data_IF_805568175202
#
_entry.id   IF_805568175202
#
_cell.length_a   1.000
_cell.length_b   1.000
_cell.length_c   1.000
_cell.angle_alpha   90.00
_cell.angle_beta   90.00
_cell.angle_gamma   90.00
#
_symmetry.space_group_name_H-M   'P 1'
#
loop_
_entity.id
_entity.type
_entity.pdbx_description
1 polymer ?
#
# COMPACT_ATOMS: atom_id res chain seq x y z
N UNK A 1 20.71 30.82 -3.24
CA UNK A 1 19.72 30.50 -2.10
C UNK A 1 18.57 29.09 -2.98
N UNK A 2 18.88 28.11 -3.21
CA UNK A 2 18.13 26.49 -3.41
C UNK A 2 17.43 26.28 -2.86
N UNK A 3 16.26 26.89 -2.88
CA UNK A 3 14.55 26.02 -1.99
C UNK A 3 14.53 24.92 -2.52
N UNK A 4 14.93 23.92 -1.67
CA UNK A 4 14.63 22.40 -2.68
C UNK A 4 13.26 22.53 -1.75
N UNK A 5 12.07 22.44 -2.49
CA UNK A 5 10.76 22.49 -2.45
C UNK A 5 10.59 20.96 -1.85
N UNK A 6 10.07 20.68 -0.46
CA UNK A 6 9.75 19.49 0.24
C UNK A 6 8.66 18.98 -0.60
N UNK A 7 7.67 19.84 -1.15
CA UNK A 7 6.50 19.63 -2.06
C UNK A 7 6.87 18.52 -3.26
N UNK A 8 7.45 18.41 -4.10
CA UNK A 8 8.26 17.28 -5.23
C UNK A 8 8.33 16.03 -4.25
N UNK A 9 8.95 15.32 -3.39
CA UNK A 9 9.25 14.18 -3.01
C UNK A 9 7.77 13.44 -2.37
N UNK A 10 7.15 14.27 -1.87
CA UNK A 10 5.85 14.06 -1.25
C UNK A 10 5.08 13.07 -2.71
N UNK A 11 5.07 14.44 -3.66
CA UNK A 11 4.57 14.01 -4.76
C UNK A 11 4.73 12.79 -5.73
N UNK A 12 6.01 12.40 -5.76
CA UNK A 12 6.59 11.54 -6.39
C UNK A 12 6.28 9.90 -5.76
N UNK A 13 6.49 9.88 -4.28
CA UNK A 13 7.01 8.66 -3.52
C UNK A 13 5.57 7.63 -4.09
N UNK A 14 4.07 8.27 -4.01
CA UNK A 14 2.98 7.80 -4.25
C UNK A 14 2.85 7.06 -5.65
N UNK A 15 3.22 7.84 -6.45
CA UNK A 15 3.33 7.09 -7.91
C UNK A 15 4.66 6.39 -8.11
N UNK A 16 5.57 6.72 -7.60
CA UNK A 16 6.62 5.33 -7.73
C UNK A 16 6.19 4.04 -7.15
N UNK A 17 5.64 4.31 -6.05
CA UNK A 17 5.02 3.13 -5.22
C UNK A 17 3.86 2.59 -6.34
N UNK A 18 2.90 3.00 -6.75
CA UNK A 18 1.95 2.61 -7.65
C UNK A 18 2.66 2.17 -9.00
N UNK A 19 3.49 2.55 -9.69
CA UNK A 19 4.53 1.90 -10.49
C UNK A 19 5.03 0.66 -10.36
N UNK A 20 5.89 0.56 -9.07
CA UNK A 20 6.79 -0.55 -8.87
C UNK A 20 5.33 -1.45 -8.74
N UNK A 21 4.14 -1.38 -7.64
CA UNK A 21 2.85 -2.33 -7.51
C UNK A 21 2.19 -3.09 -9.02
N UNK A 22 2.26 -1.76 -9.69
CA UNK A 22 1.61 -2.27 -11.08
C UNK A 22 2.67 -3.03 -12.07
N UNK A 23 3.65 -2.65 -12.22
CA UNK A 23 4.73 -3.72 -13.02
C UNK A 23 4.76 -5.07 -12.12
N UNK A 24 5.01 -5.30 -10.56
CA UNK A 24 4.67 -6.50 -10.55
C UNK A 24 3.12 -7.21 -10.44
N UNK A 25 2.48 -6.68 -9.82
CA UNK A 25 0.86 -7.23 -10.78
C UNK A 25 0.29 -7.48 -11.90
N UNK A 26 1.28 -6.90 -13.20
CA UNK A 26 1.00 -7.32 -14.52
C UNK A 26 1.65 -8.43 -14.88
N UNK A 27 2.94 -8.45 -13.90
CA UNK A 27 3.34 -9.88 -14.39
C UNK A 27 2.73 -11.41 -13.48
N UNK A 28 1.78 -11.49 -12.89
CA UNK A 28 1.24 -12.25 -11.77
C UNK A 28 0.23 -12.47 -11.91
N UNK A 29 -0.84 -11.62 -12.46
CA UNK A 29 -2.18 -11.65 -12.26
C UNK A 29 -2.97 -10.48 -13.98
N UNK A 30 -3.71 -10.99 -14.41
CA UNK A 30 -4.61 -10.31 -15.77
C UNK A 30 -5.55 -8.77 -14.72
N UNK A 31 -4.83 -7.39 -15.23
CA UNK A 31 -4.94 -6.54 -14.76
C UNK A 31 -6.33 -5.88 -14.78
N UNK A 32 -7.20 -5.95 -16.38
CA UNK A 32 -7.74 -5.89 -16.31
C UNK A 32 -9.60 -5.67 -15.45
N UNK A 33 -9.35 -6.52 -14.38
CA UNK A 33 -10.53 -6.72 -13.57
C UNK A 33 -9.93 -5.93 -12.08
N UNK A 34 -9.06 -5.58 -12.17
CA UNK A 34 -8.50 -4.80 -10.67
C UNK A 34 -8.92 -3.57 -10.40
N UNK A 35 -9.49 -3.48 -9.45
CA UNK A 35 -9.64 -2.39 -8.50
C UNK A 35 -8.81 -1.29 -7.57
N UNK A 36 -8.28 -0.44 -8.21
CA UNK A 36 -7.30 0.70 -7.39
C UNK A 36 -8.06 1.26 -6.18
N UNK A 37 -8.14 0.93 -5.53
CA UNK A 37 -9.12 2.03 -4.36
C UNK A 37 -7.79 3.00 -3.58
N UNK A 38 -8.65 4.36 -3.38
CA UNK A 38 -7.61 5.51 -2.99
C UNK A 38 -8.02 6.22 -2.36
N UNK A 39 -7.84 7.31 -1.53
CA UNK A 39 -8.45 8.47 -0.97
C UNK A 39 -8.78 9.28 -1.75
N UNK A 40 -9.33 10.64 -1.13
CA UNK A 40 -9.57 11.52 -2.38
C UNK A 40 -8.22 12.69 -2.06
N UNK A 41 -7.21 12.01 -2.00
CA UNK A 41 -5.76 12.89 -1.62
C UNK A 41 -5.98 13.61 -3.69
N UNK A 42 -4.98 14.79 -3.16
CA UNK A 42 -4.42 15.55 -4.35
C UNK A 42 -3.40 14.58 -4.92
N UNK A 43 -2.78 13.50 -4.69
CA UNK A 43 -2.08 12.69 -5.46
C UNK A 43 -2.63 11.89 -6.07
N UNK A 44 -3.32 11.24 -5.63
CA UNK A 44 -3.86 9.66 -6.34
C UNK A 44 -5.14 10.36 -7.41
N UNK A 45 -5.63 11.44 -6.95
CA UNK A 45 -6.73 12.36 -8.32
C UNK A 45 -6.17 13.04 -9.03
N UNK A 46 -5.21 13.06 -8.98
CA UNK A 46 -3.92 13.54 -10.21
C UNK A 46 -4.00 13.03 -11.47
N UNK A 47 -3.67 13.56 -12.53
CA UNK A 47 -3.97 13.06 -14.33
C UNK A 47 -2.99 11.90 -14.41
N UNK A 48 -2.09 12.41 -14.54
CA UNK A 48 -0.53 11.59 -14.06
C UNK A 48 -0.48 10.21 -13.38
N UNK A 49 -1.35 10.33 -12.34
CA UNK A 49 -1.54 9.10 -11.24
C UNK A 49 -2.82 8.15 -11.87
N UNK A 50 -3.89 8.21 -12.65
CA UNK A 50 -4.68 8.01 -13.48
C UNK A 50 -4.24 7.50 -14.51
N UNK A 51 -3.61 8.24 -15.35
CA UNK A 51 -2.79 7.77 -16.88
C UNK A 51 -2.31 6.48 -16.62
N UNK A 52 -1.33 6.47 -15.37
CA UNK A 52 -0.97 4.97 -15.02
C UNK A 52 -1.75 3.78 -15.25
N UNK A 53 -2.76 4.16 -13.90
CA UNK A 53 -3.83 3.11 -13.97
C UNK A 53 -4.25 2.84 -15.87
N UNK A 54 -4.49 4.17 -15.80
CA UNK A 54 -5.23 3.35 -17.60
C UNK A 54 -4.66 2.78 -18.63
N UNK A 55 -2.96 2.91 -18.52
CA UNK A 55 -2.23 1.79 -19.53
C UNK A 55 -2.75 0.41 -19.03
N UNK A 56 -2.64 0.43 -17.78
CA UNK A 56 -3.02 -1.11 -17.19
C UNK A 56 -4.30 -1.64 -17.28
N UNK A 57 -5.24 -0.94 -17.74
CA UNK A 57 -6.75 -1.10 -17.68
C UNK A 57 -6.92 -1.30 -16.22
N UNK A 58 -6.28 -0.75 -15.39
CA UNK A 58 -7.00 -1.04 -13.80
C UNK A 58 -7.84 0.28 -13.70
N UNK A 59 -9.26 -0.37 -13.02
CA UNK A 59 -9.91 0.78 -13.02
C UNK A 59 -10.06 1.28 -11.47
N UNK A 60 -9.60 2.51 -11.42
CA UNK A 60 -9.96 3.42 -10.18
C UNK A 60 -10.68 3.70 -9.35
N UNK A 61 -10.90 3.34 -7.90
CA UNK A 61 -12.14 3.90 -7.12
C UNK A 61 -11.78 4.68 -6.16
N UNK A 62 -12.17 5.80 -5.86
CA UNK A 62 -12.13 6.92 -4.59
C UNK A 62 -13.71 6.22 -3.35
N UNK A 63 -13.43 6.36 -2.38
CA UNK A 63 -14.31 6.39 -1.41
C UNK A 63 -15.07 7.33 -1.48
N UNK A 64 -16.78 6.99 -0.50
CA UNK A 64 -17.21 8.21 -0.43
C UNK A 64 -17.17 9.25 0.06
N UNK A 65 -17.84 10.41 -0.51
CA UNK A 65 -17.44 11.97 -0.10
C UNK A 65 -18.03 11.98 1.32
N UNK A 66 -17.57 12.24 2.34
CA UNK A 66 -17.97 12.11 3.55
C UNK A 66 -18.12 11.24 5.00
N UNK A 67 -17.43 10.35 4.35
CA UNK A 67 -17.50 9.49 5.47
C UNK A 67 -15.89 8.80 5.47
N UNK A 68 -14.82 7.60 6.50
CA UNK A 68 -13.54 7.26 6.24
C UNK A 68 -13.29 6.13 6.61
N UNK A 69 -14.83 5.04 6.20
CA UNK A 69 -14.76 3.78 5.82
C UNK A 69 -13.94 2.92 5.26
N UNK A 70 -13.83 3.44 4.14
CA UNK A 70 -12.93 2.92 3.20
C UNK A 70 -11.64 3.37 3.42
N UNK A 71 -11.04 3.93 4.26
CA UNK A 71 -9.62 4.84 4.66
C UNK A 71 -9.08 3.69 6.05
N UNK A 72 -10.35 3.44 6.58
CA UNK A 72 -10.00 2.74 8.33
C UNK A 72 -8.98 1.83 7.65
N UNK A 73 -9.22 0.58 7.24
CA UNK A 73 -8.40 0.02 7.13
C UNK A 73 -7.10 0.23 7.06
N UNK A 74 -6.54 1.05 5.67
CA UNK A 74 -5.40 1.37 5.38
C UNK A 74 -4.62 2.66 6.69
N UNK A 75 -5.92 3.22 7.68
CA UNK A 75 -5.49 4.20 8.77
C UNK A 75 -4.99 3.37 9.55
N UNK A 76 -5.52 1.96 9.88
CA UNK A 76 -5.56 0.67 10.85
C UNK A 76 -4.03 0.32 10.87
N UNK A 77 -3.64 0.04 9.85
CA UNK A 77 -2.37 -0.05 8.84
C UNK A 77 -0.99 0.96 9.07
N UNK A 78 -1.08 1.78 9.07
CA UNK A 78 -0.61 3.13 9.65
C UNK A 78 0.14 3.59 10.74
N UNK A 79 -1.32 3.34 11.78
CA UNK A 79 -1.45 3.70 13.32
C UNK A 79 -0.51 2.48 13.47
N UNK A 80 -1.00 1.38 13.51
CA UNK A 80 -0.08 -0.04 13.90
C UNK A 80 1.83 0.34 13.57
N UNK A 81 1.85 0.82 12.27
CA UNK A 81 3.19 0.56 11.91
C UNK A 81 3.95 2.02 12.64
N UNK A 82 2.81 3.35 13.05
CA UNK A 82 4.14 4.23 13.87
C UNK A 82 4.03 3.89 15.43
N UNK A 83 2.86 3.20 15.71
CA UNK A 83 2.94 2.76 17.25
C UNK A 83 3.74 1.66 17.48
N UNK A 84 3.81 0.40 16.76
CA UNK A 84 4.45 -0.70 16.77
C UNK A 84 6.48 -0.15 16.41
N UNK A 85 6.45 0.55 15.33
CA UNK A 85 8.30 0.43 14.59
C UNK A 85 8.37 2.55 15.14
N UNK A 86 7.82 3.00 14.69
CA UNK A 86 8.37 4.17 14.52
C UNK A 86 8.51 4.85 15.88
N UNK A 87 7.45 4.68 16.76
CA UNK A 87 7.62 5.31 18.68
C UNK A 87 8.54 4.15 19.56
N UNK A 88 8.60 2.88 18.96
CA UNK A 88 9.51 1.61 19.72
C UNK A 88 11.06 2.31 19.51
N UNK A 89 10.72 2.19 18.42
CA UNK A 89 12.26 1.69 17.85
C UNK A 89 13.24 3.20 17.65
N UNK A 90 13.13 4.61 17.64
CA UNK A 90 13.86 5.56 17.63
C UNK A 90 14.28 5.68 18.99
N UNK A 91 15.67 6.21 18.16
CA UNK A 91 15.85 6.88 17.09
C UNK A 91 16.50 6.22 16.25
N UNK A 92 16.04 6.58 14.97
CA UNK A 92 17.17 5.95 13.83
C UNK A 92 18.32 6.97 13.56
N UNK A 93 19.56 6.54 12.89
CA UNK A 93 20.75 6.70 12.71
C UNK A 93 20.59 7.50 11.00
N UNK A 94 20.03 7.13 10.20
CA UNK A 94 19.19 7.55 9.21
C UNK A 94 18.39 6.92 7.95
N UNK A 95 17.74 7.24 7.65
CA UNK A 95 17.11 6.75 6.67
C UNK A 95 16.79 5.04 6.06
N UNK A 96 18.58 4.95 6.09
CA UNK A 96 18.51 3.51 5.28
C UNK A 96 18.51 2.38 6.65
N UNK A 97 18.66 2.56 7.49
CA UNK A 97 18.66 2.17 8.70
C UNK A 97 16.83 2.13 9.29
N UNK A 98 15.80 3.16 8.92
CA UNK A 98 14.48 2.90 8.98
C UNK A 98 13.92 2.18 7.76
N UNK A 99 14.48 2.26 6.51
CA UNK A 99 14.09 1.62 5.66
C UNK A 99 14.21 0.02 5.97
N UNK A 100 15.53 -0.30 6.63
CA UNK A 100 15.32 -2.02 6.43
C UNK A 100 14.51 -1.91 7.52
N UNK A 101 14.32 -1.24 8.95
CA UNK A 101 13.08 -1.74 10.28
C UNK A 101 12.14 -1.37 9.25
N UNK A 102 11.28 -0.80 8.09
CA UNK A 102 10.54 -1.07 7.65
C UNK A 102 10.15 -2.07 6.94
N UNK A 103 10.80 -2.63 6.18
CA UNK A 103 11.21 -3.57 5.86
C UNK A 103 11.13 -5.32 6.82
N UNK A 104 11.70 -5.03 7.73
CA UNK A 104 11.54 -6.40 8.74
C UNK A 104 10.00 -5.87 9.09
N UNK A 105 9.67 -4.66 9.58
CA UNK A 105 7.97 -4.50 10.54
C UNK A 105 7.38 -5.33 9.05
N UNK A 106 7.06 -5.14 7.98
CA UNK A 106 6.23 -5.30 6.65
C UNK A 106 6.38 -6.93 6.86
N UNK A 107 7.42 -7.53 6.69
CA UNK A 107 7.81 -9.01 6.53
C UNK A 107 7.13 -10.00 7.84
N UNK A 108 7.11 -9.38 9.44
CA UNK A 108 6.30 -10.01 10.49
C UNK A 108 5.35 -9.41 10.22
N UNK A 109 4.87 -8.49 10.01
CA UNK A 109 3.64 -8.12 9.75
C UNK A 109 2.23 -9.01 9.14
N UNK A 110 2.76 -9.13 7.84
CA UNK A 110 2.50 -9.93 6.55
C UNK A 110 2.07 -11.66 7.04
N UNK A 111 4.01 -12.14 7.76
CA UNK A 111 4.01 -13.52 7.71
C UNK A 111 3.57 -14.11 9.47
N UNK A 112 3.90 -13.29 10.49
CA UNK A 112 3.75 -13.59 11.66
C UNK A 112 2.75 -12.86 12.62
N UNK A 113 2.40 -11.59 12.41
CA UNK A 113 1.71 -11.26 13.40
C UNK A 113 0.27 -11.84 12.67
N UNK A 114 -0.75 -12.40 13.87
CA UNK A 114 -1.94 -12.30 14.08
C UNK A 114 -2.56 -11.41 14.16
N UNK A 115 -3.83 -11.22 13.27
CA UNK A 115 -4.95 -10.62 13.32
C UNK A 115 -6.27 -10.86 13.71
N UNK A 116 -6.67 -10.29 14.64
CA UNK A 116 -8.07 -10.79 15.11
C UNK A 116 -9.32 -10.44 14.13
N UNK A 117 -9.15 -9.25 13.37
CA UNK A 117 -10.00 -9.07 12.12
C UNK A 117 -9.77 -10.42 10.90
N UNK A 118 -8.23 -11.22 10.67
CA UNK A 118 -8.38 -12.44 10.02
C UNK A 118 -8.70 -13.38 10.58
N UNK A 119 -9.28 -13.41 11.65
CA UNK A 119 -9.85 -15.01 13.00
C UNK A 119 -8.24 -15.15 13.50
N UNK A 120 -7.26 -14.63 13.66
CA UNK A 120 -5.91 -14.70 14.25
C UNK A 120 -5.38 -15.57 13.39
N UNK A 121 -5.83 -15.02 12.14
CA UNK A 121 -4.48 -15.53 11.07
C UNK A 121 -3.91 -14.38 10.28
N UNK A 122 -2.30 -14.57 9.79
CA UNK A 122 -1.86 -13.65 9.10
C UNK A 122 -2.08 -13.42 7.68
N UNK A 123 -2.03 -12.44 7.13
CA UNK A 123 -1.97 -11.89 5.87
C UNK A 123 -2.28 -13.58 4.75
N UNK A 124 -0.69 -13.70 4.40
CA UNK A 124 -0.07 -14.74 3.91
C UNK A 124 -1.44 -16.23 4.03
N UNK A 125 -1.46 -16.38 5.03
CA UNK A 125 -1.99 -17.43 5.34
C UNK A 125 -3.74 -17.22 4.58
N UNK A 126 -4.03 -16.21 4.86
CA UNK A 126 -5.42 -15.86 4.35
C UNK A 126 -5.25 -15.85 2.81
N UNK A 127 -4.58 -15.13 1.95
CA UNK A 127 -4.20 -14.88 0.66
C UNK A 127 -4.02 -16.53 0.36
N UNK A 128 -3.24 -17.21 0.42
CA UNK A 128 -2.73 -18.54 -0.16
C UNK A 128 -3.92 -19.30 -0.01
N UNK A 129 -5.22 -18.97 1.29
CA UNK A 129 -6.30 -20.27 1.42
C UNK A 129 -7.34 -19.32 0.13
N UNK A 130 -7.56 -18.14 0.03
CA UNK A 130 -8.17 -17.62 -0.85
C UNK A 130 -7.72 -18.27 -2.38
N UNK A 131 -6.61 -18.31 -2.84
CA UNK A 131 -5.48 -18.73 -3.68
C UNK A 131 -6.06 -20.25 -4.36
N UNK A 132 -6.13 -21.43 -3.05
CA UNK A 132 -6.25 -22.43 -3.07
C UNK A 132 -7.55 -22.70 -3.09
N UNK A 133 -8.80 -21.73 -3.31
CA UNK A 133 -10.30 -21.82 -3.16
C UNK A 133 -10.21 -21.13 -4.67
N UNK A 134 -9.92 -20.60 -5.26
CA UNK A 134 -9.85 -19.78 -6.04
C UNK A 134 -8.48 -19.72 -7.42
N UNK A 135 -7.68 -21.00 -8.11
CA UNK A 135 -6.96 -20.79 -8.77
C UNK A 135 -6.78 -19.77 -9.47
N UNK A 136 -5.49 -19.15 -10.38
CA UNK A 136 -5.84 -18.30 -11.28
C UNK A 136 -6.23 -19.45 -12.49
N UNK A 137 -7.36 -18.70 -13.35
CA UNK A 137 -7.56 -19.07 -14.51
C UNK A 137 -6.18 -19.26 -15.60
N UNK A 138 -6.11 -20.35 -16.27
CA UNK A 138 -4.96 -20.39 -17.43
C UNK A 138 -5.82 -19.16 -18.78
#
# INVERSE_FOLDING_TARGET
MGCFSYDSVLKDLPLKALTQSVSWVCKHVDTSRLIQHSDHGVQYTSSVYQDVLSVYGITASTGSVGDSYDNALDESVNGAYKAELIRQCKPFMDVRELEQATMRWISWRNTKRLHVGLGYKTPVQVDMSITRANPPVN
#
